data_IF_535196896432
#
_entry.id   IF_535196896432
#
_cell.length_a   1.000
_cell.length_b   1.000
_cell.length_c   1.000
_cell.angle_alpha   90.00
_cell.angle_beta   90.00
_cell.angle_gamma   90.00
#
_symmetry.space_group_name_H-M   'P 1'
#
loop_
_entity.id
_entity.type
_entity.pdbx_description
1 polymer ?
#
# COMPACT_ATOMS: atom_id res chain seq x y z
N UNK A 1 -16.90 13.40 -10.39
CA UNK A 1 -16.07 12.22 -11.03
C UNK A 1 -14.72 12.72 -10.88
N UNK A 2 -14.19 11.20 -10.57
CA UNK A 2 -12.16 11.35 -10.63
C UNK A 2 -11.84 11.81 -12.21
N UNK A 3 -10.91 12.23 -12.24
CA UNK A 3 -10.08 12.79 -13.60
C UNK A 3 -9.20 12.44 -14.18
N UNK A 4 -8.57 12.46 -14.87
CA UNK A 4 -7.15 11.94 -14.99
C UNK A 4 -6.08 13.09 -14.46
N UNK A 5 -4.90 13.17 -13.79
CA UNK A 5 -4.24 14.33 -12.82
C UNK A 5 -4.76 14.42 -11.59
N UNK A 6 -5.98 13.70 -10.70
CA UNK A 6 -6.48 13.88 -9.71
C UNK A 6 -5.52 12.66 -8.87
N UNK A 7 -5.25 13.24 -7.82
CA UNK A 7 -4.44 13.03 -6.56
C UNK A 7 -5.24 12.48 -5.30
N UNK A 8 -4.45 11.58 -4.67
CA UNK A 8 -4.87 11.26 -3.50
C UNK A 8 -3.63 10.88 -2.92
N UNK A 9 -3.82 11.02 -1.49
CA UNK A 9 -2.62 11.03 -0.14
C UNK A 9 -3.12 10.52 1.21
N UNK A 10 -2.62 9.61 1.67
CA UNK A 10 -3.01 9.60 3.11
C UNK A 10 -1.44 8.86 3.63
N UNK A 11 -1.31 9.82 5.12
CA UNK A 11 -0.13 9.36 5.73
C UNK A 11 -0.07 8.40 6.91
N UNK A 12 0.83 6.91 6.38
CA UNK A 12 0.55 5.96 7.26
C UNK A 12 1.98 5.79 8.50
N UNK A 13 1.55 4.84 9.15
CA UNK A 13 2.42 4.46 10.05
C UNK A 13 2.38 2.89 10.56
N UNK A 14 3.22 2.08 10.64
CA UNK A 14 3.13 0.29 11.14
C UNK A 14 3.07 0.63 12.48
N UNK A 15 2.85 -0.37 13.08
CA UNK A 15 2.91 -0.93 14.31
C UNK A 15 3.34 -2.18 14.55
N UNK A 16 4.23 -3.11 15.41
CA UNK A 16 4.62 -3.94 15.21
C UNK A 16 3.09 -5.09 15.51
N UNK A 17 2.18 -4.65 16.56
CA UNK A 17 1.21 -5.55 17.10
C UNK A 17 0.68 -5.42 15.33
N UNK A 18 0.12 -4.78 15.02
CA UNK A 18 -0.02 -5.43 13.53
C UNK A 18 0.80 -6.20 12.44
N UNK A 19 1.63 -6.11 12.46
CA UNK A 19 2.49 -7.38 11.68
C UNK A 19 2.61 -8.64 12.70
N UNK A 20 2.43 -8.44 13.90
CA UNK A 20 2.55 -9.86 14.46
C UNK A 20 0.86 -10.31 13.89
N UNK A 21 -0.02 -9.78 13.75
CA UNK A 21 -1.67 -10.26 13.90
C UNK A 21 -1.53 -10.59 12.40
N UNK A 22 -0.51 -9.84 11.45
CA UNK A 22 -0.86 -10.36 10.00
C UNK A 22 -0.17 -11.30 10.03
N UNK A 23 0.87 -11.91 10.29
CA UNK A 23 1.85 -12.88 10.66
C UNK A 23 0.98 -13.99 10.92
N UNK A 24 -0.26 -13.87 11.97
CA UNK A 24 -1.31 -15.10 12.84
C UNK A 24 -1.89 -15.52 11.33
N UNK A 25 -2.97 -14.04 11.02
CA UNK A 25 -4.37 -13.84 10.10
C UNK A 25 -3.48 -15.35 8.85
N UNK A 26 -2.43 -14.29 8.22
CA UNK A 26 -1.72 -14.33 6.93
C UNK A 26 -1.01 -16.13 6.99
N UNK A 27 -0.56 -16.76 7.65
CA UNK A 27 0.71 -17.49 8.33
C UNK A 27 1.87 -17.48 7.77
N UNK A 28 1.91 -16.20 7.52
CA UNK A 28 3.25 -15.30 7.23
C UNK A 28 4.56 -15.41 8.20
N UNK A 29 4.95 -16.30 9.05
CA UNK A 29 5.59 -16.00 10.28
C UNK A 29 7.20 -16.16 9.82
N UNK A 30 7.23 -15.34 8.77
CA UNK A 30 9.05 -15.14 8.50
C UNK A 30 9.83 -14.35 9.78
N UNK A 31 10.65 -14.72 10.41
CA UNK A 31 11.08 -14.67 11.77
C UNK A 31 11.86 -13.16 10.97
N UNK A 32 11.98 -12.53 10.28
CA UNK A 32 12.29 -11.48 9.74
C UNK A 32 11.50 -9.72 9.96
N UNK A 33 9.99 -10.69 10.34
CA UNK A 33 9.04 -9.38 10.55
C UNK A 33 8.91 -9.47 12.06
N UNK A 34 9.08 -10.64 12.76
CA UNK A 34 8.55 -10.38 13.98
C UNK A 34 9.69 -11.12 15.15
N UNK A 35 10.77 -11.12 14.63
CA UNK A 35 11.86 -11.78 15.69
C UNK A 35 13.02 -10.74 15.50
N UNK A 36 12.87 -10.05 16.54
CA UNK A 36 14.17 -8.82 16.30
C UNK A 36 15.59 -9.40 16.84
N UNK A 37 15.40 -10.39 17.50
CA UNK A 37 16.86 -11.08 17.08
C UNK A 37 17.60 -11.46 16.28
N UNK A 38 16.56 -12.54 15.44
CA UNK A 38 16.52 -12.66 13.95
C UNK A 38 16.71 -11.80 13.15
N UNK A 39 15.70 -10.54 13.01
CA UNK A 39 16.80 -9.50 12.38
C UNK A 39 17.41 -8.09 12.35
N UNK A 40 18.25 -8.32 14.01
CA UNK A 40 19.54 -7.71 13.90
C UNK A 40 20.25 -8.52 13.20
N UNK A 41 20.47 -9.93 12.88
CA UNK A 41 20.99 -10.29 12.22
C UNK A 41 21.24 -10.51 10.64
N UNK A 42 19.97 -9.55 10.21
CA UNK A 42 20.16 -9.25 9.06
C UNK A 42 20.92 -8.32 7.85
N UNK A 43 20.93 -7.65 7.21
CA UNK A 43 21.45 -6.59 6.61
C UNK A 43 20.46 -5.35 7.05
N UNK A 44 19.02 -5.82 7.37
CA UNK A 44 17.65 -4.33 7.67
C UNK A 44 17.97 -4.24 9.04
N UNK A 45 18.66 -4.72 9.82
CA UNK A 45 19.25 -4.54 11.36
C UNK A 45 17.88 -4.59 12.64
N UNK A 46 16.68 -4.98 12.23
CA UNK A 46 15.42 -4.86 12.69
C UNK A 46 14.22 -5.37 12.29
N UNK A 47 12.76 -6.25 12.72
CA UNK A 47 12.20 -6.30 11.59
C UNK A 47 11.62 -5.42 11.06
N UNK A 48 11.15 -6.19 9.94
CA UNK A 48 10.38 -4.87 8.89
C UNK A 48 9.44 -5.51 8.18
N UNK A 49 8.55 -4.50 8.05
CA UNK A 49 6.48 -4.90 7.61
C UNK A 49 6.76 -5.87 6.15
N UNK A 50 5.65 -6.63 6.74
CA UNK A 50 5.34 -7.84 5.54
C UNK A 50 5.07 -6.77 4.47
N UNK A 51 5.29 -6.87 3.11
CA UNK A 51 5.43 -6.31 1.70
C UNK A 51 4.08 -6.29 1.12
N UNK A 52 2.74 -7.43 1.57
CA UNK A 52 2.02 -7.69 1.16
C UNK A 52 1.51 -7.06 2.41
N UNK A 53 1.14 -6.50 3.63
CA UNK A 53 0.57 -5.87 4.31
C UNK A 53 1.03 -4.42 4.19
N UNK A 54 2.42 -4.06 3.84
CA UNK A 54 2.36 -2.93 2.90
C UNK A 54 1.71 -2.24 2.33
N UNK A 55 1.39 -3.08 1.35
CA UNK A 55 0.31 -3.27 0.13
C UNK A 55 -1.21 -2.74 0.48
N UNK A 56 -1.03 -3.73 1.61
CA UNK A 56 -2.84 -3.66 1.90
C UNK A 56 -3.35 -2.14 1.93
N UNK A 57 -2.22 -1.08 2.41
CA UNK A 57 -2.96 0.18 2.47
C UNK A 57 -4.03 0.54 1.15
N UNK A 58 -2.78 0.10 0.21
CA UNK A 58 -3.76 0.63 -0.89
C UNK A 58 -5.38 -0.12 -1.03
N UNK A 59 -5.32 -0.75 -0.79
CA UNK A 59 -6.53 -1.64 -0.47
C UNK A 59 -7.24 -0.85 0.29
N UNK A 60 -7.15 -0.88 1.78
CA UNK A 60 -7.98 0.34 2.69
C UNK A 60 -8.04 1.35 1.69
N UNK A 61 -7.51 2.60 1.13
CA UNK A 61 -7.88 3.73 0.38
C UNK A 61 -8.57 3.16 -0.49
N UNK A 62 -8.47 2.32 -1.55
CA UNK A 62 -9.86 2.39 -2.53
C UNK A 62 -10.93 1.92 -2.05
N UNK A 63 -10.87 1.03 -1.30
CA UNK A 63 -12.14 0.57 -0.46
C UNK A 63 -12.90 1.28 0.53
N UNK A 64 -12.52 2.27 0.94
CA UNK A 64 -13.23 2.82 2.56
C UNK A 64 -13.17 4.92 2.25
N UNK A 65 -11.81 4.75 1.32
CA UNK A 65 -11.29 6.40 1.36
C UNK A 65 -11.72 6.53 -0.36
N UNK A 66 -10.81 6.52 -1.20
CA UNK A 66 -10.61 6.97 -2.68
C UNK A 66 -10.71 6.15 -3.46
N UNK A 67 -11.04 6.10 -4.39
CA UNK A 67 -12.88 6.22 -4.72
C UNK A 67 -13.77 6.29 -3.85
N UNK A 68 -13.39 4.99 -2.47
CA UNK A 68 -14.57 4.34 -1.21
C UNK A 68 -15.38 3.52 -2.15
N UNK A 69 -16.18 3.33 -0.91
CA UNK A 69 -17.12 2.29 -0.72
C UNK A 69 -17.93 2.02 -2.43
N UNK A 70 -17.89 1.04 -2.86
CA UNK A 70 -18.51 0.60 -4.37
C UNK A 70 -17.46 0.41 -4.90
N UNK A 71 -16.04 0.59 -5.13
CA UNK A 71 -14.78 0.15 -5.79
C UNK A 71 -14.49 -1.22 -5.68
N UNK A 72 -14.22 -1.33 -6.81
CA UNK A 72 -14.40 -3.39 -7.73
C UNK A 72 -12.90 -3.20 -8.02
N UNK A 73 -11.58 -3.44 -7.24
CA UNK A 73 -10.59 -3.62 -7.09
C UNK A 73 -10.24 -4.61 -8.66
N UNK A 74 -9.56 -4.50 -9.42
CA UNK A 74 -9.67 -5.61 -10.58
C UNK A 74 -8.07 -5.93 -10.63
N UNK A 75 -7.12 -4.98 -10.31
CA UNK A 75 -5.40 -5.26 -11.04
C UNK A 75 -4.92 -4.47 -9.80
N UNK A 76 -3.57 -5.20 -9.42
CA UNK A 76 -2.48 -4.43 -8.89
C UNK A 76 -1.15 -5.32 -8.99
N UNK A 77 -0.05 -4.51 -9.63
CA UNK A 77 0.83 -5.14 -9.59
C UNK A 77 1.94 -4.04 -8.41
N UNK A 78 2.78 -4.36 -8.03
CA UNK A 78 3.77 -3.70 -7.10
C UNK A 78 5.02 -4.43 -7.44
N UNK A 79 6.31 -3.44 -7.13
CA UNK A 79 7.73 -3.82 -7.26
C UNK A 79 7.76 -2.71 -5.12
N UNK A 80 8.52 -3.97 -5.14
CA UNK A 80 8.88 -3.26 -3.45
C UNK A 80 10.80 -3.22 -3.52
N UNK A 81 10.81 -2.16 -3.45
CA UNK A 81 12.59 -0.96 -3.85
C UNK A 81 13.23 -1.28 -2.57
N UNK A 82 12.60 -1.28 -1.14
CA UNK A 82 13.11 -0.76 0.01
C UNK A 82 11.91 -1.09 1.46
N UNK A 83 13.09 -1.60 2.39
CA UNK A 83 12.17 -2.07 3.38
C UNK A 83 11.45 -1.42 4.28
N UNK A 84 10.24 -1.66 4.43
CA UNK A 84 9.67 -0.42 5.26
C UNK A 84 9.08 -1.03 7.41
N UNK A 85 9.89 -0.15 7.87
CA UNK A 85 9.27 -0.10 9.73
C UNK A 85 8.57 0.61 9.81
N UNK A 86 8.32 -0.68 11.53
CA UNK A 86 7.40 -0.05 12.28
C UNK A 86 7.74 1.32 12.61
N UNK A 87 6.58 2.04 13.50
CA UNK A 87 7.22 3.15 14.21
C UNK A 87 7.75 4.83 13.19
N UNK A 88 7.25 4.40 12.05
CA UNK A 88 7.94 5.52 10.73
C UNK A 88 7.14 6.01 10.14
N UNK A 89 6.79 7.23 9.91
CA UNK A 89 6.10 8.06 9.07
C UNK A 89 6.42 7.55 7.74
N UNK A 90 5.31 7.37 7.52
CA UNK A 90 5.09 6.99 5.31
C UNK A 90 3.87 7.86 5.16
N UNK A 91 3.67 8.15 3.99
CA UNK A 91 2.67 8.56 2.85
C UNK A 91 3.00 7.73 1.70
N UNK A 92 1.45 7.07 1.73
CA UNK A 92 0.90 6.42 0.39
C UNK A 92 -0.25 7.14 -0.83
N UNK A 93 0.97 7.41 -1.82
CA UNK A 93 0.33 8.49 -2.72
C UNK A 93 -0.47 8.01 -4.05
N UNK A 94 -1.35 8.71 -4.23
CA UNK A 94 -2.21 7.66 -5.64
C UNK A 94 -2.26 8.84 -6.62
N UNK A 95 -2.40 8.59 -8.20
CA UNK A 95 -2.30 9.19 -8.82
C UNK A 95 -3.04 8.80 -10.07
N UNK A 96 -4.13 9.45 -10.64
CA UNK A 96 -5.22 9.00 -11.75
C UNK A 96 -4.36 8.88 -13.14
N UNK A 97 -3.89 7.94 -13.63
CA UNK A 97 -3.07 8.27 -14.91
C UNK A 97 -4.32 7.89 -15.83
N UNK A 98 -4.86 7.73 -15.98
CA UNK A 98 -6.33 7.20 -16.82
C UNK A 98 -7.40 6.43 -16.46
N UNK A 99 -8.92 6.99 -17.29
CA UNK A 99 -10.15 7.15 -16.81
C UNK A 99 -11.05 6.30 -18.57
N UNK A 100 -11.62 5.55 -18.13
CA UNK A 100 -12.26 5.14 -19.00
C UNK A 100 -13.93 5.41 -18.86
N UNK A 101 -14.35 6.46 -18.83
CA UNK A 101 -15.92 6.47 -18.62
C UNK A 101 -17.13 5.65 -19.28
N UNK A 102 -16.77 5.23 -20.40
CA UNK A 102 -17.76 3.91 -21.02
C UNK A 102 -18.06 2.88 -19.64
N UNK A 103 -16.94 2.39 -19.51
CA UNK A 103 -16.48 1.35 -18.38
C UNK A 103 -16.47 1.52 -17.13
N UNK A 104 -16.36 2.61 -16.70
CA UNK A 104 -16.16 2.90 -15.11
C UNK A 104 -15.01 2.35 -14.55
N UNK A 105 -13.77 2.84 -15.26
CA UNK A 105 -12.33 2.27 -15.00
C UNK A 105 -12.25 3.30 -14.69
N UNK A 106 -10.35 2.91 -13.97
CA UNK A 106 -9.53 3.84 -13.73
C UNK A 106 -8.21 3.29 -13.80
N UNK A 107 -7.09 3.70 -14.21
CA UNK A 107 -5.78 3.30 -13.80
C UNK A 107 -4.83 4.29 -12.92
N UNK A 108 -4.46 3.83 -11.45
CA UNK A 108 -3.90 4.40 -10.48
C UNK A 108 -2.72 3.89 -10.15
N UNK A 109 -1.97 5.05 -10.49
CA UNK A 109 -0.61 5.08 -9.70
C UNK A 109 -0.42 4.79 -8.33
N UNK A 110 0.11 3.92 -7.60
CA UNK A 110 0.44 3.71 -6.23
C UNK A 110 1.79 3.85 -5.40
N UNK A 111 1.96 4.64 -4.59
CA UNK A 111 3.37 5.10 -4.29
C UNK A 111 3.20 4.50 -2.41
N UNK A 112 4.31 4.38 -2.10
CA UNK A 112 4.75 4.24 -0.67
C UNK A 112 5.94 5.13 -0.29
N UNK A 113 5.66 5.83 0.10
CA UNK A 113 7.06 6.52 0.31
C UNK A 113 7.32 7.28 2.04
N UNK A 114 8.92 7.37 2.14
CA UNK A 114 9.04 7.75 3.84
C UNK A 114 8.93 9.25 3.58
N UNK A 115 9.44 10.09 4.54
CA UNK A 115 9.42 11.02 5.03
C UNK A 115 10.26 11.71 3.84
N UNK A 116 11.17 11.64 3.51
CA UNK A 116 12.66 12.52 2.42
C UNK A 116 11.86 12.51 0.87
N UNK A 117 10.78 11.76 0.90
CA UNK A 117 10.20 11.49 -0.30
C UNK A 117 10.02 10.03 -1.34
N UNK A 118 11.38 9.40 -0.47
CA UNK A 118 11.94 7.96 -1.29
C UNK A 118 10.85 6.83 -1.09
N UNK A 119 11.13 6.51 -2.80
CA UNK A 119 9.81 5.85 -2.90
C UNK A 119 10.01 3.68 -2.41
N UNK A 120 9.62 3.46 -1.37
CA UNK A 120 10.01 1.75 -1.12
C UNK A 120 8.93 1.03 -1.76
N UNK A 121 7.32 1.73 -2.01
CA UNK A 121 6.76 0.77 -2.68
C UNK A 121 6.28 1.54 -4.01
N UNK A 122 5.95 1.09 -5.13
CA UNK A 122 5.46 1.42 -6.45
C UNK A 122 4.62 0.33 -7.19
N UNK A 123 3.34 0.72 -7.45
CA UNK A 123 2.50 0.20 -8.13
C UNK A 123 1.99 0.84 -9.07
N UNK A 124 0.66 -0.32 -10.18
CA UNK A 124 -0.68 0.29 -10.75
C UNK A 124 -1.82 -0.53 -10.48
N UNK A 125 -2.61 -0.07 -10.17
CA UNK A 125 -4.31 -0.22 -9.88
C UNK A 125 -4.88 -0.37 -11.23
N UNK A 126 -6.02 -1.05 -11.23
CA UNK A 126 -7.16 -0.92 -12.45
C UNK A 126 -8.13 -1.51 -11.37
N UNK A 127 -9.44 0.01 -11.21
CA UNK A 127 -10.38 0.18 -10.33
C UNK A 127 -11.39 -0.24 -11.22
N UNK A 128 -12.99 -0.31 -10.71
CA UNK A 128 -14.31 0.11 -11.28
C UNK A 128 -14.63 0.57 -10.28
N UNK A 129 -15.47 1.94 -10.56
CA UNK A 129 -16.41 2.14 -10.15
C UNK A 129 -17.33 2.76 -10.33
N UNK A 130 -18.75 2.52 -10.75
CA UNK A 130 -19.82 3.20 -11.50
C UNK A 130 -20.41 4.84 -11.27
N UNK A 131 -19.66 5.05 -10.19
CA UNK A 131 -20.41 6.91 -9.99
C UNK A 131 -19.18 7.64 -9.82
N UNK A 132 -17.67 7.09 -9.71
CA UNK A 132 -16.77 7.81 -9.66
C UNK A 132 -15.87 7.57 -10.97
N UNK A 133 -15.78 6.76 -12.00
CA UNK A 133 -15.22 7.04 -13.05
C UNK A 133 -16.41 7.03 -14.37
#
# INVERSE_FOLDING_TARGET
KIQVGDTYSQKVKFHQKQIDTFAEISGDCNPLHINPEYAAKTPFGKPIVHCFFAGAVFSKVFGTEWPGEGTIYMYQDMTFRAPVFVEQDYVAKFLVEEVNPEKHRGLIKCTLEDAEGHVLMEGHAKLKHTEKF
#
